data_IF_268978263452
#
_entry.id   IF_268978263452
#
_cell.length_a   1.000
_cell.length_b   1.000
_cell.length_c   1.000
_cell.angle_alpha   90.00
_cell.angle_beta   90.00
_cell.angle_gamma   90.00
#
_symmetry.space_group_name_H-M   'P 1'
#
loop_
_entity.id
_entity.type
_entity.pdbx_description
1 polymer ?
#
# COMPACT_ATOMS: atom_id res chain seq x y z
N UNK A 1 -14.62 61.56 27.87
CA UNK A 1 -14.59 60.47 26.47
C UNK A 1 -16.49 60.42 26.44
N UNK A 2 -17.16 61.02 24.97
CA UNK A 2 -18.38 61.20 25.05
C UNK A 2 -19.35 60.25 24.71
N UNK A 3 -20.64 59.78 25.43
CA UNK A 3 -21.43 58.94 24.74
C UNK A 3 -21.41 58.38 23.29
N UNK A 4 -21.28 59.56 22.63
CA UNK A 4 -20.64 59.21 20.97
C UNK A 4 -19.76 58.66 20.61
N UNK A 5 -18.67 58.43 21.28
CA UNK A 5 -17.28 57.39 21.30
C UNK A 5 -17.47 56.23 21.71
N UNK A 6 -18.47 55.81 22.79
CA UNK A 6 -19.23 54.13 22.76
C UNK A 6 -19.93 53.77 22.63
N UNK A 7 -21.42 54.45 22.11
CA UNK A 7 -22.16 54.28 21.05
C UNK A 7 -21.23 53.80 19.68
N UNK A 8 -20.51 54.72 18.98
CA UNK A 8 -19.47 54.22 17.94
C UNK A 8 -18.88 52.69 17.89
N UNK A 9 -17.99 52.96 19.04
CA UNK A 9 -17.10 51.40 19.81
C UNK A 9 -17.78 50.37 19.67
N UNK A 10 -19.50 50.41 20.03
CA UNK A 10 -20.31 49.36 20.16
C UNK A 10 -20.72 48.95 18.97
N UNK A 11 -21.22 49.86 17.93
CA UNK A 11 -21.63 49.14 16.92
C UNK A 11 -20.30 48.70 15.56
N UNK A 12 -18.74 49.09 15.84
CA UNK A 12 -17.74 48.46 15.26
C UNK A 12 -17.79 46.88 15.57
N UNK A 13 -17.91 46.70 17.46
CA UNK A 13 -17.72 45.36 18.01
C UNK A 13 -19.27 44.37 17.24
N UNK A 14 -20.26 44.90 17.26
CA UNK A 14 -21.44 44.22 16.94
C UNK A 14 -20.83 43.88 15.84
N UNK A 15 -20.96 44.68 14.35
CA UNK A 15 -20.52 44.32 13.00
C UNK A 15 -19.64 43.54 12.98
N UNK A 16 -18.47 43.79 13.68
CA UNK A 16 -16.87 42.33 13.48
C UNK A 16 -18.06 41.47 14.44
N UNK A 17 -18.54 41.24 15.47
CA UNK A 17 -19.27 40.00 15.58
C UNK A 17 -20.08 39.37 15.28
N UNK A 18 -21.02 39.73 14.31
CA UNK A 18 -21.84 39.36 13.47
C UNK A 18 -20.74 38.48 11.88
N UNK A 19 -19.92 39.66 11.22
CA UNK A 19 -18.96 38.74 10.55
C UNK A 19 -18.41 37.55 10.71
N UNK A 20 -17.80 37.44 12.10
CA UNK A 20 -17.29 35.95 12.43
C UNK A 20 -18.32 35.24 12.67
N UNK A 21 -19.04 35.67 13.26
CA UNK A 21 -20.24 34.85 13.10
C UNK A 21 -20.95 33.96 12.19
N UNK A 22 -20.70 34.55 10.73
CA UNK A 22 -21.21 34.28 9.74
C UNK A 22 -20.39 33.13 8.93
N UNK A 23 -18.90 33.94 8.94
CA UNK A 23 -17.93 33.32 8.49
C UNK A 23 -17.95 31.90 9.34
N UNK A 24 -17.97 31.84 10.57
CA UNK A 24 -18.11 30.70 11.31
C UNK A 24 -18.80 29.72 10.59
N UNK A 25 -20.20 30.05 10.43
CA UNK A 25 -21.42 29.41 10.07
C UNK A 25 -20.99 28.61 8.60
N UNK A 26 -20.46 29.47 7.59
CA UNK A 26 -20.21 29.14 5.89
C UNK A 26 -19.03 28.07 6.32
N UNK A 27 -18.15 28.00 7.37
CA UNK A 27 -17.35 26.93 7.08
C UNK A 27 -18.25 25.63 7.53
N UNK A 28 -18.84 25.75 8.76
CA UNK A 28 -19.59 24.65 9.36
C UNK A 28 -20.25 23.60 8.23
N UNK A 29 -21.06 24.55 7.48
CA UNK A 29 -21.48 24.15 5.97
C UNK A 29 -20.79 23.34 5.15
N UNK A 30 -19.75 23.72 4.50
CA UNK A 30 -18.98 23.29 3.96
C UNK A 30 -18.23 22.05 4.39
N UNK A 31 -17.89 21.95 5.85
CA UNK A 31 -17.74 21.24 6.59
C UNK A 31 -18.24 20.11 6.33
N UNK A 32 -19.07 20.01 7.10
CA UNK A 32 -20.49 18.99 6.73
C UNK A 32 -21.01 18.42 5.25
N UNK A 33 -21.10 18.98 4.29
CA UNK A 33 -21.22 18.30 3.14
C UNK A 33 -19.71 18.04 2.45
N UNK A 34 -18.90 18.03 3.18
CA UNK A 34 -17.59 17.73 2.38
C UNK A 34 -17.08 16.00 3.39
N UNK A 35 -17.61 15.75 5.10
CA UNK A 35 -17.28 14.96 5.72
C UNK A 35 -18.15 14.35 5.98
N UNK A 36 -19.66 14.59 5.63
CA UNK A 36 -21.13 14.15 5.55
C UNK A 36 -21.30 12.80 4.84
N UNK A 37 -20.83 12.67 3.40
CA UNK A 37 -21.03 11.50 3.05
C UNK A 37 -20.25 10.84 1.90
N UNK A 38 -19.05 10.85 2.31
CA UNK A 38 -17.63 10.21 1.28
C UNK A 38 -17.30 8.55 1.63
N UNK A 39 -17.22 8.41 2.94
CA UNK A 39 -16.96 6.60 3.74
C UNK A 39 -18.31 6.17 4.48
N UNK A 40 -19.10 5.67 4.14
CA UNK A 40 -19.68 4.42 4.63
C UNK A 40 -18.96 3.16 4.82
N UNK A 41 -18.53 2.98 6.28
CA UNK A 41 -17.97 1.47 6.27
C UNK A 41 -18.70 0.51 5.57
N UNK A 42 -17.99 0.28 4.61
CA UNK A 42 -18.28 -1.11 4.25
C UNK A 42 -18.61 -2.12 5.23
N UNK A 43 -20.02 -2.45 5.11
CA UNK A 43 -20.32 -3.54 6.14
C UNK A 43 -20.03 -4.94 5.70
N UNK A 44 -19.36 -6.04 6.98
CA UNK A 44 -18.43 -7.15 6.94
C UNK A 44 -18.88 -8.37 6.06
N UNK A 45 -20.70 -8.02 6.43
CA UNK A 45 -21.86 -9.00 5.47
C UNK A 45 -21.75 -8.63 4.02
N UNK A 46 -21.37 -7.29 3.56
CA UNK A 46 -21.35 -6.89 2.21
C UNK A 46 -20.11 -7.21 1.56
N UNK A 47 -18.96 -7.43 2.23
CA UNK A 47 -17.82 -7.79 1.90
C UNK A 47 -18.06 -9.27 1.50
N UNK A 48 -18.30 -10.24 2.48
CA UNK A 48 -18.47 -11.73 2.81
C UNK A 48 -19.41 -12.11 1.33
N UNK A 49 -20.69 -11.18 1.08
CA UNK A 49 -21.08 -11.65 -0.07
C UNK A 49 -20.32 -11.09 -1.53
N UNK A 50 -20.20 -9.84 -1.49
CA UNK A 50 -19.00 -10.14 -2.76
C UNK A 50 -17.40 -11.19 -2.87
N UNK A 51 -17.27 -11.59 -1.67
CA UNK A 51 -16.45 -12.46 -1.64
C UNK A 51 -16.88 -13.82 -2.12
N UNK A 52 -18.14 -14.22 -2.11
CA UNK A 52 -18.77 -15.87 -2.15
C UNK A 52 -19.09 -15.48 -3.62
N UNK A 53 -19.50 -13.91 -4.23
CA UNK A 53 -19.87 -13.54 -5.87
C UNK A 53 -19.01 -14.29 -6.43
N UNK A 54 -17.32 -14.07 -5.92
CA UNK A 54 -16.39 -13.96 -6.52
C UNK A 54 -16.11 -15.76 -7.00
N UNK A 55 -16.42 -16.06 -7.75
CA UNK A 55 -15.85 -17.38 -7.79
C UNK A 55 -14.35 -17.29 -8.03
N UNK A 56 -14.15 -18.43 -6.94
CA UNK A 56 -12.40 -18.50 -6.50
C UNK A 56 -11.91 -18.49 -8.40
N UNK A 57 -10.50 -17.96 -8.74
CA UNK A 57 -10.04 -17.99 -10.14
C UNK A 57 -9.21 -19.70 -9.22
N UNK A 58 -9.85 -20.48 -9.63
CA UNK A 58 -8.81 -21.77 -9.60
C UNK A 58 -7.92 -21.48 -10.51
N UNK A 59 -6.58 -22.22 -9.52
CA UNK A 59 -5.39 -21.72 -10.01
C UNK A 59 -5.30 -22.89 -11.14
N UNK A 60 -5.23 -22.87 -12.44
CA UNK A 60 -4.76 -23.54 -13.40
C UNK A 60 -3.45 -24.30 -13.11
N UNK A 61 -3.88 -25.84 -12.88
CA UNK A 61 -2.64 -26.61 -12.39
C UNK A 61 -1.63 -26.32 -14.30
N UNK A 62 -2.54 -25.80 -14.97
CA UNK A 62 -1.42 -26.06 -16.15
C UNK A 62 -0.94 -24.90 -16.99
N UNK A 63 -0.90 -23.97 -15.69
CA UNK A 63 0.14 -22.62 -15.64
C UNK A 63 1.69 -23.11 -15.55
N UNK A 64 1.79 -24.21 -15.76
CA UNK A 64 2.80 -25.42 -15.76
C UNK A 64 4.02 -24.86 -17.28
N UNK A 65 4.58 -23.89 -16.69
CA UNK A 65 6.12 -23.63 -17.85
C UNK A 65 6.93 -25.17 -18.04
N UNK A 66 7.02 -25.95 -18.52
CA UNK A 66 7.23 -27.08 -19.05
C UNK A 66 9.06 -26.66 -18.65
N UNK A 67 9.61 -27.37 -17.80
CA UNK A 67 10.90 -27.41 -17.47
C UNK A 67 11.06 -26.51 -16.06
N UNK A 68 10.36 -26.26 -15.86
CA UNK A 68 10.01 -25.57 -13.93
C UNK A 68 10.16 -26.30 -13.31
N UNK A 69 10.86 -25.92 -12.29
CA UNK A 69 10.81 -26.78 -10.77
C UNK A 69 9.99 -26.22 -9.92
N UNK A 70 9.74 -27.06 -8.59
CA UNK A 70 8.53 -26.27 -8.09
C UNK A 70 9.18 -24.58 -7.15
N UNK A 71 7.87 -24.60 -7.27
CA UNK A 71 8.00 -22.72 -6.56
C UNK A 71 8.39 -22.93 -5.16
N UNK A 72 9.60 -22.23 -4.84
CA UNK A 72 10.18 -21.98 -3.51
C UNK A 72 9.94 -20.20 -2.69
N UNK A 73 9.88 -20.28 -1.54
CA UNK A 73 9.59 -19.19 -0.95
C UNK A 73 10.50 -18.81 0.32
N UNK A 74 11.09 -17.41 0.14
CA UNK A 74 12.19 -17.07 1.00
C UNK A 74 12.00 -16.10 1.87
N UNK A 75 11.73 -15.70 2.99
CA UNK A 75 11.79 -14.98 3.51
C UNK A 75 13.11 -14.36 4.39
N UNK A 76 13.16 -13.03 4.14
CA UNK A 76 13.96 -12.65 4.79
C UNK A 76 13.56 -11.18 5.52
N UNK A 77 13.97 -9.96 6.19
CA UNK A 77 14.00 -8.85 7.34
C UNK A 77 13.07 -8.09 6.51
N UNK A 78 13.63 -7.70 5.58
CA UNK A 78 12.56 -6.86 3.94
C UNK A 78 11.04 -7.42 3.60
N UNK A 79 10.92 -8.98 3.48
CA UNK A 79 9.67 -9.64 3.39
C UNK A 79 9.69 -11.05 2.58
N UNK A 80 8.85 -11.19 1.53
CA UNK A 80 9.28 -12.71 1.39
C UNK A 80 9.11 -12.49 -0.46
N UNK A 81 10.00 -13.63 -1.07
CA UNK A 81 10.38 -13.67 -2.29
C UNK A 81 9.95 -15.22 -2.84
N UNK A 82 9.54 -15.01 -3.80
CA UNK A 82 8.84 -16.54 -4.34
C UNK A 82 9.62 -16.46 -5.78
N UNK A 83 10.40 -17.84 -5.79
CA UNK A 83 11.21 -18.37 -7.00
C UNK A 83 10.59 -19.46 -7.57
N UNK A 84 11.16 -19.66 -8.82
CA UNK A 84 11.13 -20.95 -9.21
C UNK A 84 12.60 -21.54 -10.49
N UNK A 85 13.39 -22.49 -10.40
CA UNK A 85 14.17 -23.13 -11.27
C UNK A 85 13.80 -22.90 -12.24
N UNK A 86 14.53 -22.39 -12.86
CA UNK A 86 14.25 -23.19 -14.55
C UNK A 86 15.10 -23.87 -15.29
N UNK A 87 15.10 -25.14 -15.67
CA UNK A 87 16.25 -26.18 -15.89
C UNK A 87 17.34 -26.25 -14.41
N UNK A 88 18.44 -26.36 -14.75
CA UNK A 88 19.17 -26.86 -13.61
C UNK A 88 20.07 -25.62 -12.85
N UNK A 89 20.24 -24.32 -13.92
CA UNK A 89 21.08 -23.60 -13.53
C UNK A 89 20.48 -22.23 -13.16
N UNK A 90 18.92 -22.11 -13.58
CA UNK A 90 18.67 -20.32 -14.08
C UNK A 90 17.63 -20.85 -13.04
N UNK A 91 17.07 -19.26 -12.48
CA UNK A 91 16.21 -19.27 -11.29
C UNK A 91 14.91 -17.91 -12.47
N UNK A 92 13.76 -17.92 -12.43
CA UNK A 92 12.88 -16.73 -12.25
C UNK A 92 12.52 -16.42 -10.93
N UNK A 93 12.24 -15.20 -10.91
CA UNK A 93 11.21 -14.62 -9.82
C UNK A 93 10.13 -14.30 -10.51
N UNK A 94 9.17 -14.93 -9.58
CA UNK A 94 7.62 -15.21 -9.72
C UNK A 94 6.93 -14.33 -8.76
N UNK A 95 7.21 -13.52 -7.67
CA UNK A 95 6.87 -12.73 -7.03
C UNK A 95 7.57 -11.92 -5.56
N UNK A 96 6.97 -10.93 -5.11
CA UNK A 96 7.63 -10.45 -3.82
C UNK A 96 6.49 -10.13 -2.93
N UNK A 97 7.02 -9.96 -1.63
CA UNK A 97 5.84 -8.85 -0.68
C UNK A 97 6.83 -8.51 0.17
N UNK A 98 6.85 -6.86 0.20
CA UNK A 98 7.65 -6.49 1.19
C UNK A 98 6.96 -6.94 2.63
N UNK A 99 7.57 -6.67 3.47
CA UNK A 99 7.35 -6.68 4.92
C UNK A 99 6.84 -5.20 5.20
N UNK A 100 6.29 -4.77 6.48
CA UNK A 100 5.57 -3.98 7.16
C UNK A 100 6.51 -2.83 7.33
N UNK A 101 6.73 -1.42 6.61
CA UNK A 101 7.36 -0.35 6.12
C UNK A 101 8.83 -0.82 5.58
N UNK A 102 8.63 -1.71 4.67
CA UNK A 102 9.73 -1.54 3.24
C UNK A 102 8.74 -1.84 2.50
N UNK A 103 9.53 -1.26 1.18
CA UNK A 103 9.31 -0.79 -0.52
C UNK A 103 9.91 -2.34 -1.18
N UNK A 104 9.37 -3.18 -1.64
CA UNK A 104 10.33 -4.08 -2.49
C UNK A 104 10.30 -4.03 -3.90
N UNK A 105 12.01 -3.37 -4.66
CA UNK A 105 11.76 -3.72 -5.89
C UNK A 105 12.95 -4.58 -6.83
N UNK A 106 12.17 -5.20 -7.94
CA UNK A 106 12.88 -5.80 -8.96
C UNK A 106 13.96 -5.39 -8.96
N UNK A 107 15.47 -6.39 -8.92
CA UNK A 107 16.93 -5.89 -9.66
C UNK A 107 16.91 -6.72 -10.59
N UNK A 108 16.45 -7.67 -10.59
CA UNK A 108 16.41 -8.79 -11.65
C UNK A 108 15.73 -10.25 -11.59
N UNK A 109 14.26 -10.17 -12.31
CA UNK A 109 13.42 -10.60 -12.35
C UNK A 109 13.68 -12.40 -12.95
N UNK A 110 14.62 -11.93 -13.95
CA UNK A 110 15.31 -13.54 -14.58
C UNK A 110 14.28 -14.01 -15.72
N UNK A 111 14.25 -15.20 -16.13
CA UNK A 111 15.16 -16.34 -15.97
C UNK A 111 16.69 -16.42 -16.14
N UNK A 112 17.28 -16.46 -15.26
CA UNK A 112 18.98 -15.66 -15.04
C UNK A 112 19.75 -17.04 -13.91
N UNK A 113 20.88 -16.70 -14.07
CA UNK A 113 22.02 -17.21 -12.99
C UNK A 113 21.60 -16.94 -11.73
N UNK A 114 21.08 -15.81 -11.28
CA UNK A 114 20.57 -14.66 -10.39
C UNK A 114 19.46 -14.15 -10.58
N UNK A 115 18.36 -13.97 -9.41
CA UNK A 115 17.51 -13.12 -9.17
C UNK A 115 17.47 -12.36 -7.53
N UNK A 116 16.95 -11.05 -7.79
CA UNK A 116 17.37 -10.40 -6.89
C UNK A 116 15.82 -9.03 -6.37
N UNK A 117 15.76 -9.17 -5.64
CA UNK A 117 14.55 -7.97 -5.13
C UNK A 117 15.61 -7.45 -3.79
N UNK A 118 15.19 -6.33 -3.86
CA UNK A 118 15.85 -5.52 -2.83
C UNK A 118 14.53 -4.77 -2.31
N UNK A 119 14.53 -5.01 -0.65
CA UNK A 119 14.08 -4.10 -0.06
C UNK A 119 14.50 -3.00 0.89
N UNK A 120 13.46 -1.91 0.62
CA UNK A 120 14.15 -0.39 1.01
C UNK A 120 12.92 -0.12 2.28
N UNK A 121 13.61 0.60 3.32
CA UNK A 121 12.85 1.51 4.23
C UNK A 121 13.56 2.54 4.27
N UNK A 122 12.45 3.39 4.98
CA UNK A 122 12.30 5.29 4.96
C UNK A 122 13.50 5.01 6.10
N UNK A 123 14.28 4.58 7.26
CA UNK A 123 15.45 4.36 7.96
C UNK A 123 16.39 4.27 7.08
N UNK A 124 16.47 4.01 5.44
CA UNK A 124 17.83 3.69 4.72
C UNK A 124 18.22 2.30 4.78
N UNK A 125 17.44 1.16 5.29
CA UNK A 125 18.08 0.34 5.25
C UNK A 125 17.87 -0.28 4.36
N UNK A 126 18.90 -1.16 3.38
CA UNK A 126 18.74 -1.64 2.03
C UNK A 126 19.17 -3.29 2.37
N UNK A 127 17.69 -4.11 1.69
CA UNK A 127 18.11 -5.97 2.03
C UNK A 127 17.75 -6.23 0.87
N UNK A 128 18.75 -7.07 0.65
CA UNK A 128 18.97 -7.53 -1.32
C UNK A 128 19.15 -9.08 -1.02
N UNK A 129 18.07 -9.79 -1.20
CA UNK A 129 17.45 -11.14 -1.39
C UNK A 129 17.48 -11.69 -2.77
N UNK A 130 18.99 -12.41 -2.64
CA UNK A 130 19.45 -12.92 -3.84
C UNK A 130 18.85 -14.22 -4.06
N UNK A 131 18.62 -14.74 -5.41
CA UNK A 131 18.41 -16.35 -5.39
C UNK A 131 19.04 -16.51 -6.23
N UNK A 132 19.67 -17.88 -5.94
CA UNK A 132 20.39 -18.76 -7.26
C UNK A 132 19.80 -19.98 -8.01
N UNK A 133 19.76 -20.38 -8.81
CA UNK A 133 19.16 -22.01 -9.33
C UNK A 133 20.43 -22.91 -8.94
N UNK A 134 20.96 -24.00 -8.19
CA UNK A 134 22.14 -25.11 -8.24
C UNK A 134 21.47 -26.66 -8.08
N UNK A 135 21.37 -27.19 -9.42
CA UNK A 135 21.14 -28.70 -9.67
C UNK A 135 19.73 -28.51 -9.52
N UNK A 136 19.06 -27.33 -10.03
CA UNK A 136 17.43 -27.67 -9.92
C UNK A 136 16.93 -26.86 -8.40
N UNK A 137 17.69 -26.91 -7.28
CA UNK A 137 17.20 -26.14 -6.14
C UNK A 137 17.45 -24.83 -6.06
N UNK A 138 16.44 -23.90 -6.08
CA UNK A 138 16.72 -22.19 -5.26
C UNK A 138 17.39 -22.17 -4.11
N UNK A 139 17.94 -21.62 -4.28
CA UNK A 139 18.81 -21.04 -2.39
C UNK A 139 19.02 -19.48 -2.71
N UNK A 140 18.89 -18.98 -1.47
CA UNK A 140 18.98 -17.75 -1.05
C UNK A 140 20.63 -17.28 -0.84
N UNK A 141 21.14 -16.56 -1.49
CA UNK A 141 22.54 -16.25 -1.21
C UNK A 141 22.25 -15.25 -0.10
N UNK A 142 22.94 -15.43 1.01
CA UNK A 142 22.88 -14.32 2.10
C UNK A 142 24.15 -13.21 1.56
#
# INVERSE_FOLDING_TARGET
MGRRTAVLIGLVLAGAALTIAFAVLAVRIVATSLTGSVVAPVSPNAIDERVRAHSPISADPEASVAGAGPLRVFSVRGGRVLTRCVGTDRVALTGWSPALGYHGYPEQEGPAGEVAVVFMNDGHVRIRAAVRCVGGTARLQQ
#
